data_IF_851108641914
#
_entry.id   IF_851108641914
#
_cell.length_a   1.000
_cell.length_b   1.000
_cell.length_c   1.000
_cell.angle_alpha   90.00
_cell.angle_beta   90.00
_cell.angle_gamma   90.00
#
_symmetry.space_group_name_H-M   'P 1'
#
loop_
_entity.id
_entity.type
_entity.pdbx_description
1 polymer ?
#
# COMPACT_ATOMS: atom_id res chain seq x y z
N UNK A 1 16.71 -27.41 13.73
CA UNK A 1 15.32 -25.99 13.20
C UNK A 1 14.36 -27.05 12.36
N UNK A 2 13.15 -26.76 13.12
CA UNK A 2 11.45 -26.41 12.69
C UNK A 2 10.93 -26.06 12.14
N UNK A 3 10.93 -24.64 12.81
CA UNK A 3 10.18 -23.50 12.33
C UNK A 3 11.15 -22.31 12.20
N UNK A 4 10.60 -21.58 11.55
CA UNK A 4 11.16 -19.90 11.39
C UNK A 4 9.72 -18.95 11.79
N UNK A 5 9.46 -18.14 12.50
CA UNK A 5 8.81 -16.95 12.22
C UNK A 5 9.25 -15.67 11.81
N UNK A 6 8.70 -15.45 11.06
CA UNK A 6 9.14 -14.34 10.11
C UNK A 6 8.32 -12.71 11.10
N UNK A 7 9.25 -11.57 11.31
CA UNK A 7 8.36 -10.62 11.58
C UNK A 7 8.15 -9.70 10.47
N UNK A 8 7.96 -10.04 9.40
CA UNK A 8 7.16 -9.43 8.16
C UNK A 8 6.74 -10.13 7.70
N UNK A 9 5.69 -9.57 6.63
CA UNK A 9 4.51 -10.01 5.83
C UNK A 9 5.71 -10.61 4.56
N UNK A 10 6.53 -9.66 3.55
CA UNK A 10 7.02 -10.53 2.82
C UNK A 10 7.89 -11.73 3.39
N UNK A 11 8.44 -12.57 2.40
CA UNK A 11 9.17 -13.59 2.57
C UNK A 11 9.74 -13.38 0.67
N UNK A 12 10.21 -12.87 -0.14
CA UNK A 12 10.73 -12.91 -1.29
C UNK A 12 12.15 -13.26 -0.97
N UNK A 13 13.01 -12.59 0.10
CA UNK A 13 14.28 -13.23 0.29
C UNK A 13 14.51 -14.43 0.40
N UNK A 14 13.35 -15.35 0.54
CA UNK A 14 13.34 -16.67 1.21
C UNK A 14 13.45 -17.99 0.28
N UNK A 15 12.90 -17.12 -1.05
CA UNK A 15 12.76 -18.14 -2.19
C UNK A 15 13.63 -18.74 -3.16
N UNK A 16 14.86 -18.30 -3.50
CA UNK A 16 16.62 -18.45 -3.23
C UNK A 16 16.29 -20.14 -2.61
N UNK A 17 16.23 -20.05 -1.54
CA UNK A 17 16.43 -21.15 -0.51
C UNK A 17 15.18 -22.37 -0.36
N UNK A 18 14.13 -22.07 -1.00
CA UNK A 18 13.13 -22.94 -1.21
C UNK A 18 12.78 -24.48 -0.98
N UNK A 19 14.20 -24.75 -1.65
CA UNK A 19 14.28 -25.66 -2.15
C UNK A 19 15.11 -26.68 -1.04
N UNK A 20 16.16 -26.17 0.24
CA UNK A 20 16.25 -26.18 1.03
C UNK A 20 15.20 -26.43 2.21
N UNK A 21 14.69 -25.30 2.41
CA UNK A 21 13.60 -25.49 2.87
C UNK A 21 12.61 -26.29 2.92
N UNK A 22 12.25 -26.92 1.64
CA UNK A 22 11.20 -28.12 1.22
C UNK A 22 12.36 -29.53 2.10
N UNK A 23 13.60 -29.26 1.44
CA UNK A 23 14.21 -30.81 1.93
C UNK A 23 14.37 -31.34 3.38
N UNK A 24 14.17 -29.80 3.93
CA UNK A 24 14.63 -29.66 5.39
C UNK A 24 13.30 -29.54 6.07
N UNK A 25 12.22 -30.02 5.35
CA UNK A 25 10.47 -29.90 5.68
C UNK A 25 10.46 -28.63 7.12
N UNK A 26 11.15 -27.50 6.81
CA UNK A 26 11.00 -26.14 7.67
C UNK A 26 10.19 -25.76 7.53
N UNK A 27 9.31 -25.72 8.39
CA UNK A 27 7.99 -24.71 8.34
C UNK A 27 8.76 -22.87 8.31
N UNK A 28 7.77 -22.06 7.37
CA UNK A 28 8.14 -20.65 7.86
C UNK A 28 6.75 -20.11 8.26
N UNK A 29 6.37 -19.36 8.91
CA UNK A 29 5.12 -18.43 9.26
C UNK A 29 5.96 -16.97 9.00
N UNK A 30 4.80 -16.02 8.30
CA UNK A 30 4.82 -14.50 8.63
C UNK A 30 3.51 -14.07 9.47
N UNK A 31 3.33 -12.60 9.58
CA UNK A 31 2.94 -11.76 9.83
C UNK A 31 1.77 -11.53 9.04
N UNK A 32 1.19 -12.27 7.89
CA UNK A 32 0.24 -11.94 7.45
C UNK A 32 -1.39 -11.23 7.86
N UNK A 33 -1.95 -10.05 7.50
CA UNK A 33 -2.92 -9.75 8.41
C UNK A 33 -2.51 -8.70 9.67
N UNK A 34 -1.16 -8.55 10.17
CA UNK A 34 -0.93 -7.94 11.38
C UNK A 34 -0.93 -6.82 11.72
N UNK A 35 -0.77 -6.17 10.07
CA UNK A 35 -0.28 -4.64 9.32
C UNK A 35 -1.29 -4.05 8.60
N UNK A 36 -2.75 -5.05 9.03
CA UNK A 36 -4.39 -4.24 8.41
C UNK A 36 -4.83 -3.18 8.79
N UNK A 37 -4.45 -2.89 9.77
CA UNK A 37 -4.86 -1.98 10.45
C UNK A 37 -4.82 -0.87 10.49
N UNK A 38 -3.34 -0.35 11.34
CA UNK A 38 -2.30 0.53 10.96
C UNK A 38 -1.86 1.28 9.38
N UNK A 39 -2.10 0.31 8.36
CA UNK A 39 -1.81 0.41 7.33
C UNK A 39 -3.02 1.03 6.40
N UNK A 40 -4.33 0.39 6.77
CA UNK A 40 -5.37 1.25 6.47
C UNK A 40 -5.95 2.37 7.13
N UNK A 41 -5.29 2.96 8.29
CA UNK A 41 -5.44 4.14 8.76
C UNK A 41 -4.40 5.33 8.30
N UNK A 42 -3.37 4.73 7.97
CA UNK A 42 -2.33 5.51 6.83
C UNK A 42 -3.05 6.12 5.42
N UNK A 43 -3.58 5.10 5.01
CA UNK A 43 -4.26 5.18 3.56
C UNK A 43 -4.98 6.08 3.41
N UNK A 44 -6.13 5.86 4.71
CA UNK A 44 -7.14 6.77 4.78
C UNK A 44 -6.58 8.13 5.55
N UNK A 45 -5.50 8.39 5.87
CA UNK A 45 -5.00 9.84 6.44
C UNK A 45 -4.28 10.37 5.32
N UNK A 46 -3.83 10.00 4.23
CA UNK A 46 -3.22 10.07 3.02
C UNK A 46 -4.43 10.46 2.22
N UNK A 47 -5.28 9.63 2.04
CA UNK A 47 -6.53 10.18 1.02
C UNK A 47 -7.07 11.46 1.72
N UNK A 48 -7.06 12.20 2.96
CA UNK A 48 -7.41 13.09 3.53
C UNK A 48 -6.19 14.33 3.52
N UNK A 49 -5.34 13.88 3.98
CA UNK A 49 -4.28 14.55 4.06
C UNK A 49 -4.10 15.34 2.27
N UNK A 50 -4.40 14.71 0.97
CA UNK A 50 -4.78 15.22 -0.13
C UNK A 50 -6.08 16.18 -0.81
N UNK A 51 -7.04 15.25 0.10
CA UNK A 51 -8.26 15.92 -0.27
C UNK A 51 -8.44 17.00 0.46
N UNK A 52 -7.90 17.17 1.68
CA UNK A 52 -8.03 18.38 2.44
C UNK A 52 -6.84 19.28 2.42
N UNK A 53 -6.05 18.92 1.58
CA UNK A 53 -4.55 19.92 1.38
C UNK A 53 -4.09 19.95 2.76
N UNK A 54 -3.67 19.02 3.36
CA UNK A 54 -3.70 18.84 4.72
C UNK A 54 -2.20 18.85 5.35
N UNK A 55 -1.13 18.20 4.17
CA UNK A 55 -0.05 18.59 3.70
C UNK A 55 0.20 19.96 3.44
N UNK A 56 -0.33 20.32 1.93
CA UNK A 56 0.32 22.11 1.69
C UNK A 56 -0.31 23.32 3.09
N UNK A 57 -1.33 22.44 3.82
CA UNK A 57 -1.41 23.89 4.93
C UNK A 57 -0.52 23.43 5.99
N UNK A 58 -0.20 22.74 6.45
CA UNK A 58 1.07 22.03 7.28
C UNK A 58 2.15 23.00 6.81
N UNK A 59 2.74 22.92 5.59
CA UNK A 59 4.37 23.41 4.90
C UNK A 59 3.58 25.15 5.03
N UNK A 60 2.53 25.84 4.73
CA UNK A 60 2.12 27.29 4.56
C UNK A 60 2.25 27.92 5.66
N UNK A 61 2.03 26.85 7.01
CA UNK A 61 2.12 27.19 8.21
C UNK A 61 3.41 27.57 8.73
N UNK A 62 4.72 26.93 8.64
CA UNK A 62 6.15 26.45 8.76
C UNK A 62 6.28 28.24 8.10
N UNK A 63 6.08 28.99 6.69
CA UNK A 63 6.37 30.07 6.12
C UNK A 63 5.31 30.97 6.60
N UNK A 64 4.68 31.30 7.69
CA UNK A 64 3.61 31.80 7.88
C UNK A 64 2.66 32.58 6.75
N UNK A 65 1.81 31.78 5.90
CA UNK A 65 1.43 32.31 4.98
C UNK A 65 -0.11 31.64 5.09
N UNK A 66 -0.77 32.05 4.76
CA UNK A 66 -2.13 32.28 5.21
C UNK A 66 -2.65 32.21 3.65
N UNK A 67 -3.44 30.95 3.28
CA UNK A 67 -3.87 30.53 2.17
C UNK A 67 -5.57 31.21 1.68
N UNK A 68 -6.43 31.54 2.46
CA UNK A 68 -7.30 32.68 2.25
C UNK A 68 -8.55 31.59 1.58
N UNK A 69 -9.15 31.98 0.18
CA UNK A 69 -10.48 31.41 0.12
C UNK A 69 -9.64 30.60 -1.38
N UNK A 70 -9.00 31.05 -2.00
CA UNK A 70 -8.22 30.23 -2.89
C UNK A 70 -7.92 28.67 -2.71
N UNK A 71 -7.78 28.37 -1.49
CA UNK A 71 -7.33 26.57 -1.08
C UNK A 71 -8.51 25.84 -1.31
N UNK A 72 -9.79 26.65 -1.12
CA UNK A 72 -11.01 26.04 -0.74
C UNK A 72 -11.76 25.56 -1.66
N UNK A 73 -11.44 25.96 -2.72
CA UNK A 73 -11.84 25.51 -3.83
C UNK A 73 -11.37 24.34 -4.61
N UNK A 74 -10.20 24.28 -4.55
CA UNK A 74 -9.54 22.99 -4.87
C UNK A 74 -9.37 21.99 -3.64
N UNK A 75 -10.58 22.26 -2.47
CA UNK A 75 -10.99 20.98 -1.45
C UNK A 75 -11.95 20.14 -2.17
N UNK A 76 -11.89 18.91 -1.66
CA UNK A 76 -12.75 17.69 -2.23
C UNK A 76 -13.06 17.17 -1.06
N UNK A 77 -14.15 15.83 -0.86
CA UNK A 77 -14.94 15.16 -0.01
C UNK A 77 -14.64 13.88 -0.69
N UNK A 78 -14.54 12.90 0.81
CA UNK A 78 -14.62 11.69 0.51
C UNK A 78 -15.80 11.03 0.20
N UNK A 79 -16.93 11.38 0.03
CA UNK A 79 -18.35 10.91 0.08
C UNK A 79 -18.21 10.16 -1.37
N UNK A 80 -18.91 9.61 -1.50
CA UNK A 80 -19.51 8.76 -2.67
C UNK A 80 -18.53 8.50 -3.85
N UNK A 81 -17.37 8.65 -3.30
CA UNK A 81 -15.93 8.97 -4.50
C UNK A 81 -16.07 7.17 -5.15
N UNK A 82 -15.24 7.39 -5.98
CA UNK A 82 -15.11 6.26 -6.83
C UNK A 82 -13.87 5.51 -6.61
N UNK A 83 -13.93 4.11 -6.21
CA UNK A 83 -12.38 3.79 -5.62
C UNK A 83 -11.78 2.71 -5.85
N UNK A 84 -10.77 2.48 -6.87
CA UNK A 84 -10.19 1.30 -6.93
C UNK A 84 -9.36 0.84 -6.20
N UNK A 85 -9.37 -0.53 -5.69
CA UNK A 85 -8.32 -1.49 -5.12
C UNK A 85 -7.41 -2.47 -5.48
N UNK A 86 -6.47 -2.21 -5.82
CA UNK A 86 -5.95 -3.41 -6.70
C UNK A 86 -4.82 -4.26 -5.11
N UNK A 87 -5.39 -5.49 -4.65
CA UNK A 87 -5.34 -6.12 -4.21
C UNK A 87 -6.67 -6.46 -2.75
N UNK A 88 -6.75 -7.95 -2.33
CA UNK A 88 -8.00 -8.40 -1.67
C UNK A 88 -7.43 -8.98 -0.33
N UNK A 89 -6.37 -8.46 -0.01
CA UNK A 89 -5.40 -8.40 1.68
C UNK A 89 -6.04 -7.57 2.74
N UNK A 90 -5.91 -8.48 3.88
CA UNK A 90 -6.38 -7.61 4.88
C UNK A 90 -6.17 -5.99 5.09
N UNK A 91 -5.39 -5.61 4.70
CA UNK A 91 -5.45 -3.91 4.48
C UNK A 91 -6.91 -3.31 3.85
N UNK A 92 -6.52 -3.88 2.66
CA UNK A 92 -8.21 -3.31 1.92
C UNK A 92 -9.29 -3.98 2.54
N UNK A 93 -9.13 -5.02 3.32
CA UNK A 93 -10.75 -5.46 3.85
C UNK A 93 -10.81 -4.44 5.39
N UNK A 94 -9.49 -4.12 5.57
CA UNK A 94 -10.02 -3.06 6.76
C UNK A 94 -10.19 -1.71 5.94
N UNK A 95 -9.87 -1.39 5.22
CA UNK A 95 -10.08 -0.03 4.20
C UNK A 95 -11.71 0.23 3.70
N UNK A 96 -12.10 -0.93 3.51
CA UNK A 96 -13.06 -1.33 3.23
C UNK A 96 -14.08 -0.83 4.39
N UNK A 97 -13.79 -1.01 5.56
CA UNK A 97 -14.77 -0.83 6.78
C UNK A 97 -14.57 0.68 7.33
N UNK A 98 -13.04 1.03 6.90
CA UNK A 98 -13.39 2.62 7.38
C UNK A 98 -13.85 3.78 6.03
N UNK A 99 -14.04 2.71 5.01
CA UNK A 99 -14.75 3.60 3.38
C UNK A 99 -16.27 3.69 3.75
N UNK A 100 -16.74 2.61 4.22
CA UNK A 100 -18.54 2.18 4.51
C UNK A 100 -19.28 3.52 5.01
N UNK A 101 -18.64 4.54 5.79
CA UNK A 101 -19.15 5.54 6.22
C UNK A 101 -19.43 6.61 5.36
N UNK A 102 -18.77 6.64 3.82
CA UNK A 102 -18.57 7.50 3.19
C UNK A 102 -18.89 7.40 1.80
N UNK A 103 -20.12 5.94 2.11
CA UNK A 103 -20.43 5.29 0.76
C UNK A 103 -19.74 5.42 -0.27
N UNK A 104 -18.66 5.23 -0.50
CA UNK A 104 -17.41 5.11 -1.73
C UNK A 104 -18.39 4.27 -2.46
N UNK A 105 -18.42 4.12 -4.02
CA UNK A 105 -18.15 2.65 -4.60
C UNK A 105 -16.89 2.39 -4.92
N UNK A 106 -16.87 1.12 -4.60
CA UNK A 106 -15.72 0.36 -4.45
C UNK A 106 -15.44 -0.79 -5.83
N UNK A 107 -14.56 -0.69 -6.26
CA UNK A 107 -13.85 -1.56 -7.16
C UNK A 107 -12.80 -2.25 -6.76
N UNK A 108 -12.41 -3.46 -6.43
CA UNK A 108 -11.40 -4.57 -5.90
C UNK A 108 -10.95 -5.48 -6.94
N UNK A 109 -9.58 -5.30 -7.07
CA UNK A 109 -8.89 -6.38 -7.64
C UNK A 109 -8.10 -7.48 -7.11
N UNK A 110 -8.34 -8.93 -7.52
CA UNK A 110 -6.84 -9.60 -6.88
C UNK A 110 -6.22 -10.13 -7.82
N UNK A 111 -5.56 -11.22 -7.86
CA UNK A 111 -4.63 -11.89 -8.52
C UNK A 111 -5.83 -12.76 -10.06
N UNK A 112 -6.67 -12.62 -9.52
CA UNK A 112 -7.77 -13.56 -10.74
C UNK A 112 -8.52 -12.04 -11.78
N UNK A 113 -7.72 -11.02 -11.19
CA UNK A 113 -8.38 -9.39 -12.67
C UNK A 113 -8.57 -9.91 -13.72
N UNK A 114 -9.48 -8.99 -14.44
CA UNK A 114 -9.49 -9.01 -15.75
C UNK A 114 -9.29 -7.47 -16.36
N UNK A 115 -7.94 -7.94 -16.95
CA UNK A 115 -7.23 -6.45 -17.22
C UNK A 115 -8.48 -5.20 -17.67
N UNK A 116 -9.31 -5.77 -18.67
CA UNK A 116 -9.83 -5.07 -19.19
C UNK A 116 -11.27 -4.12 -18.44
N UNK A 117 -11.66 -4.77 -17.35
CA UNK A 117 -12.81 -4.22 -16.11
C UNK A 117 -11.51 -3.71 -15.24
N UNK A 118 -10.19 -4.14 -14.81
CA UNK A 118 -9.74 -2.96 -14.59
C UNK A 118 -9.27 -1.62 -15.06
N UNK A 119 -9.20 -1.59 -16.60
CA UNK A 119 -8.73 -0.61 -17.30
C UNK A 119 -10.06 0.59 -17.34
N UNK A 120 -10.81 -0.24 -17.40
CA UNK A 120 -12.34 0.58 -17.68
C UNK A 120 -12.47 0.96 -15.98
N UNK A 121 -12.29 0.23 -15.07
CA UNK A 121 -12.21 1.06 -13.88
C UNK A 121 -11.54 2.33 -13.23
N UNK A 122 -10.58 2.28 -14.12
CA UNK A 122 -9.04 3.35 -14.11
C UNK A 122 -9.74 4.56 -14.38
N UNK A 123 -10.54 4.53 -15.48
CA UNK A 123 -10.70 5.32 -16.06
C UNK A 123 -11.69 6.36 -15.64
N UNK A 124 -12.45 5.69 -14.60
CA UNK A 124 -13.05 6.79 -13.74
C UNK A 124 -12.72 6.44 -12.27
N UNK A 125 -11.77 6.09 -11.80
CA UNK A 125 -11.53 6.56 -10.51
C UNK A 125 -11.06 7.70 -10.11
N UNK A 126 -11.83 7.98 -8.84
CA UNK A 126 -11.18 9.20 -8.13
C UNK A 126 -9.54 8.86 -7.50
N UNK A 127 -9.53 7.14 -6.69
CA UNK A 127 -8.84 6.95 -5.60
C UNK A 127 -8.36 5.64 -6.41
N UNK A 128 -7.31 5.71 -6.44
CA UNK A 128 -6.41 4.26 -7.02
C UNK A 128 -5.74 3.68 -5.94
N UNK A 129 -5.64 2.73 -4.89
CA UNK A 129 -4.72 2.15 -3.73
C UNK A 129 -4.38 0.79 -4.03
N UNK A 130 -2.66 0.26 -3.69
CA UNK A 130 -2.45 -0.62 -4.14
C UNK A 130 -1.63 -1.07 -2.80
N UNK A 131 -1.85 -2.31 -2.92
CA UNK A 131 -1.25 -3.25 -1.77
C UNK A 131 -1.04 -4.79 -1.88
N UNK A 132 -0.48 -5.21 -3.29
CA UNK A 132 -0.02 -6.32 -3.22
C UNK A 132 1.32 -6.18 -3.48
N UNK A 133 1.91 -7.56 -3.20
CA UNK A 133 2.90 -8.36 -3.34
C UNK A 133 3.94 -7.70 -4.42
N UNK A 134 5.23 -7.75 -4.25
CA UNK A 134 6.07 -7.53 -5.49
C UNK A 134 5.73 -9.40 -6.50
N UNK A 135 5.37 -9.50 -7.69
CA UNK A 135 5.00 -10.98 -8.59
C UNK A 135 5.53 -10.07 -9.72
N UNK A 136 6.09 -11.64 -10.57
CA UNK A 136 5.81 -11.24 -11.90
C UNK A 136 4.93 -10.85 -12.50
N UNK A 137 3.71 -11.36 -11.95
CA UNK A 137 2.42 -10.61 -12.33
C UNK A 137 1.73 -9.18 -11.91
N UNK A 138 2.36 -8.70 -10.62
CA UNK A 138 2.50 -7.24 -10.36
C UNK A 138 3.02 -6.40 -10.45
N UNK A 139 4.54 -7.04 -11.36
CA UNK A 139 5.96 -6.05 -11.70
C UNK A 139 5.02 -5.15 -12.84
N UNK A 140 5.48 -3.75 -12.63
CA UNK A 140 4.81 -2.64 -13.88
C UNK A 140 2.94 -2.80 -14.09
N UNK A 141 2.27 -3.43 -12.98
CA UNK A 141 0.86 -3.59 -13.21
C UNK A 141 0.21 -1.89 -13.34
N UNK A 142 0.80 -1.09 -13.10
CA UNK A 142 0.66 0.67 -13.76
C UNK A 142 1.50 0.60 -14.08
N UNK A 143 1.81 0.63 -15.24
CA UNK A 143 2.73 1.27 -16.30
C UNK A 143 2.47 2.55 -16.44
N UNK A 144 2.92 2.89 -17.85
CA UNK A 144 2.48 4.25 -18.26
C UNK A 144 1.34 4.69 -19.02
N UNK A 145 0.49 3.20 -19.24
CA UNK A 145 -0.63 3.14 -20.37
C UNK A 145 -1.52 3.42 -19.37
N UNK A 146 -1.60 2.63 -18.19
CA UNK A 146 -2.53 2.45 -17.54
C UNK A 146 -2.50 3.12 -16.03
N UNK A 147 -1.67 4.27 -16.25
CA UNK A 147 -2.03 5.82 -15.74
C UNK A 147 -2.28 6.29 -16.51
N UNK A 148 -2.18 6.87 -17.62
CA UNK A 148 -2.60 7.40 -18.20
C UNK A 148 -4.44 7.55 -18.41
N UNK A 149 -5.01 6.24 -17.77
CA UNK A 149 -6.22 6.04 -17.95
C UNK A 149 -6.81 6.65 -16.62
N UNK A 150 -6.16 7.02 -15.61
CA UNK A 150 -6.44 8.11 -14.92
C UNK A 150 -6.95 9.31 -15.01
N UNK A 151 -8.23 9.56 -13.95
CA UNK A 151 -8.80 10.76 -14.88
C UNK A 151 -7.56 11.84 -13.91
N UNK A 152 -7.35 13.23 -14.28
CA UNK A 152 -6.64 14.12 -13.81
C UNK A 152 -6.78 14.36 -12.26
N UNK A 153 -7.92 14.33 -11.85
CA UNK A 153 -8.81 14.58 -10.18
C UNK A 153 -8.30 13.79 -9.40
N UNK A 154 -8.08 12.46 -10.47
CA UNK A 154 -7.49 11.02 -9.33
C UNK A 154 -6.30 11.24 -8.43
N UNK A 155 -6.18 10.73 -6.99
CA UNK A 155 -5.16 10.32 -6.55
C UNK A 155 -4.92 8.88 -6.16
N UNK A 156 -3.44 8.66 -6.12
CA UNK A 156 -2.65 7.16 -6.23
C UNK A 156 -2.12 6.77 -4.83
N UNK A 157 -2.04 5.86 -4.98
CA UNK A 157 -1.51 5.52 -3.06
C UNK A 157 -1.18 3.88 -3.64
N UNK A 158 0.08 3.91 -3.00
CA UNK A 158 1.00 2.55 -3.25
C UNK A 158 1.37 2.17 -1.61
N UNK A 159 0.88 1.66 -1.19
CA UNK A 159 1.31 0.91 0.18
C UNK A 159 1.67 -0.87 0.09
N UNK A 160 1.57 -1.38 -1.30
CA UNK A 160 2.49 -2.57 -1.64
C UNK A 160 3.84 -2.74 -1.95
N UNK A 161 4.49 -2.52 -3.03
CA UNK A 161 5.93 -2.58 -3.50
C UNK A 161 5.69 -1.27 -4.89
N UNK A 162 7.30 -0.95 -4.30
CA UNK A 162 7.39 0.12 -5.82
C UNK A 162 7.16 -0.10 -6.66
N UNK A 163 7.99 -1.34 -7.53
CA UNK A 163 7.49 -2.54 -8.55
C UNK A 163 7.07 -2.70 -9.56
N UNK A 164 5.61 -1.91 -8.72
CA UNK A 164 4.01 -2.17 -9.17
C UNK A 164 3.37 -1.11 -10.33
N UNK A 165 4.45 -0.21 -9.74
CA UNK A 165 4.37 1.20 -10.27
C UNK A 165 5.82 1.26 -11.45
N UNK A 166 5.03 2.48 -12.82
CA UNK A 166 6.54 3.17 -13.45
C UNK A 166 6.01 4.68 -12.59
N UNK A 167 7.36 4.65 -11.39
CA UNK A 167 7.31 5.42 -10.57
C UNK A 167 8.09 7.24 -11.75
N UNK A 168 8.69 6.95 -12.85
CA UNK A 168 9.29 8.18 -13.79
C UNK A 168 7.75 8.13 -14.71
N UNK A 169 6.73 7.49 -14.66
CA UNK A 169 5.54 7.99 -15.83
C UNK A 169 4.67 9.14 -14.38
N UNK A 170 4.63 8.06 -13.32
CA UNK A 170 3.88 8.70 -12.21
C UNK A 170 4.35 10.77 -11.67
N UNK A 171 5.42 10.49 -11.64
CA UNK A 171 6.61 11.90 -11.35
C UNK A 171 5.88 12.33 -12.49
N UNK A 172 6.21 12.41 -13.76
CA UNK A 172 5.89 13.08 -14.77
C UNK A 172 4.08 13.91 -14.92
N UNK A 173 3.25 12.60 -14.34
CA UNK A 173 1.92 12.99 -14.08
C UNK A 173 1.38 13.82 -13.20
N UNK A 174 2.13 14.25 -12.07
CA UNK A 174 2.11 15.13 -10.90
C UNK A 174 2.47 16.05 -11.41
N UNK A 175 3.87 16.20 -12.13
CA UNK A 175 4.42 18.07 -12.28
C UNK A 175 3.42 18.21 -13.45
N UNK A 176 3.25 17.57 -14.43
CA UNK A 176 2.30 17.83 -15.42
C UNK A 176 0.54 18.36 -15.21
N UNK A 177 0.09 17.59 -13.68
CA UNK A 177 -1.23 18.15 -13.40
C UNK A 177 -2.05 16.78 -13.74
N UNK A 178 -1.29 16.12 -14.28
CA UNK A 178 -2.26 15.01 -15.31
C UNK A 178 -2.86 13.93 -14.18
N UNK A 179 -1.76 14.21 -12.50
CA UNK A 179 -2.63 13.33 -11.47
C UNK A 179 -2.51 14.27 -10.26
N UNK A 180 -3.94 14.06 -9.52
CA UNK A 180 -4.15 14.83 -8.35
C UNK A 180 -2.96 14.83 -7.18
N UNK A 181 -2.51 13.71 -7.26
CA UNK A 181 -1.59 13.76 -6.31
C UNK A 181 -1.59 12.11 -6.03
N UNK A 182 -0.50 12.19 -4.85
CA UNK A 182 -0.20 10.43 -5.05
C UNK A 182 0.98 10.65 -3.11
N UNK A 183 0.45 8.72 -2.63
CA UNK A 183 0.88 8.87 -1.47
C UNK A 183 2.04 7.62 -2.05
N UNK A 184 3.21 7.71 -1.21
CA UNK A 184 4.23 6.52 -1.56
C UNK A 184 4.42 6.28 0.09
N UNK A 185 4.05 4.72 0.31
CA UNK A 185 4.54 3.98 1.78
C UNK A 185 6.47 3.55 1.25
N UNK A 186 6.16 3.16 -0.26
CA UNK A 186 7.47 2.62 -0.87
C UNK A 186 8.07 2.78 -1.83
N UNK A 187 9.27 3.02 -2.13
CA UNK A 187 10.11 3.55 -3.00
C UNK A 187 10.66 2.50 -3.54
N UNK A 188 11.64 2.56 -4.88
CA UNK A 188 13.07 1.45 -5.75
C UNK A 188 13.82 1.57 -4.34
N UNK A 189 14.31 2.62 -3.75
CA UNK A 189 15.55 2.61 -3.03
C UNK A 189 14.70 2.88 -1.09
N UNK A 190 15.89 2.04 -0.76
CA UNK A 190 15.13 2.30 0.94
C UNK A 190 16.42 1.43 1.83
N UNK A 191 16.63 3.24 2.47
CA UNK A 191 16.22 4.63 2.49
C UNK A 191 16.45 5.31 0.84
N UNK A 192 15.59 6.08 0.90
CA UNK A 192 15.55 7.01 -0.22
C UNK A 192 16.76 8.04 -0.33
N UNK A 193 17.49 8.21 -1.13
CA UNK A 193 18.42 9.01 -1.14
C UNK A 193 18.30 10.35 -1.14
N UNK A 194 18.90 11.05 -0.47
CA UNK A 194 18.49 12.53 -0.34
C UNK A 194 18.89 13.19 -1.98
N UNK A 195 19.40 12.89 -3.27
CA UNK A 195 18.70 13.43 -4.12
C UNK A 195 17.79 13.21 -4.79
N UNK A 196 17.27 11.77 -5.00
CA UNK A 196 16.13 11.34 -5.59
C UNK A 196 14.68 12.48 -5.70
N UNK A 197 14.16 12.59 -6.95
CA UNK A 197 13.17 13.37 -7.43
C UNK A 197 11.85 13.53 -6.31
N UNK A 198 11.55 12.51 -6.05
CA UNK A 198 10.60 12.05 -5.06
C UNK A 198 10.51 12.92 -4.30
N UNK A 199 11.49 13.23 -3.36
CA UNK A 199 11.46 14.36 -2.54
C UNK A 199 10.79 15.93 -2.84
N UNK A 200 10.95 16.12 -4.13
CA UNK A 200 10.77 17.71 -4.69
C UNK A 200 9.26 17.49 -5.21
N UNK A 201 8.52 16.10 -5.80
CA UNK A 201 7.74 15.81 -6.60
C UNK A 201 6.30 16.62 -6.18
N UNK A 202 5.76 17.38 -6.87
CA UNK A 202 4.61 18.23 -5.96
C UNK A 202 3.27 17.12 -5.98
N UNK A 203 2.41 17.83 -4.54
CA UNK A 203 1.53 16.65 -4.26
C UNK A 203 1.77 15.23 -4.18
N UNK A 204 2.98 15.18 -3.65
CA UNK A 204 3.55 13.79 -3.35
C UNK A 204 3.79 13.63 -1.74
N UNK A 205 3.27 12.64 -1.28
CA UNK A 205 3.09 12.27 0.04
C UNK A 205 4.03 10.78 0.14
N UNK A 206 5.05 11.19 1.06
CA UNK A 206 6.15 10.01 1.28
C UNK A 206 5.73 9.19 2.79
N UNK A 207 5.25 8.43 3.30
CA UNK A 207 5.30 7.62 4.89
C UNK A 207 6.01 7.13 4.95
N UNK A 208 7.50 6.45 4.34
CA UNK A 208 9.05 6.49 4.05
C UNK A 208 9.12 4.42 4.93
N UNK A 209 8.00 3.98 4.57
CA UNK A 209 7.68 2.62 4.56
C UNK A 209 7.50 2.37 6.57
N UNK A 210 6.80 3.52 7.35
CA UNK A 210 6.40 3.51 8.47
C UNK A 210 5.03 3.25 8.34
N UNK A 211 3.95 2.80 7.65
CA UNK A 211 2.23 2.44 8.03
C UNK A 211 2.22 1.52 8.48
N UNK A 212 3.23 0.39 8.83
CA UNK A 212 2.49 -0.53 9.38
C UNK A 212 3.24 -0.27 11.32
N UNK A 213 3.45 0.91 11.30
CA UNK A 213 4.03 0.94 12.80
C UNK A 213 2.78 1.43 13.98
N UNK A 214 2.78 1.02 15.09
CA UNK A 214 2.02 1.05 15.88
C UNK A 214 1.96 0.63 17.34
N UNK A 215 1.71 1.33 18.17
CA UNK A 215 1.73 0.82 19.82
C UNK A 215 2.16 -0.33 19.79
N UNK A 216 3.19 -0.93 21.11
CA UNK A 216 3.47 -2.31 21.54
C UNK A 216 3.33 -3.56 20.35
N UNK A 217 4.51 -2.84 18.91
CA UNK A 217 4.37 -3.70 17.74
C UNK A 217 4.82 -4.94 18.32
N UNK A 218 5.82 -4.67 19.27
CA UNK A 218 6.83 -6.03 19.74
C UNK A 218 6.30 -6.74 20.26
N UNK A 219 5.49 -5.94 21.33
CA UNK A 219 4.74 -7.16 22.28
C UNK A 219 3.69 -7.94 21.38
N UNK A 220 3.29 -7.14 20.52
CA UNK A 220 2.30 -8.05 19.86
C UNK A 220 2.97 -8.89 18.64
N UNK A 221 3.84 -9.06 18.37
CA UNK A 221 4.83 -9.89 17.35
C UNK A 221 5.15 -10.68 18.16
N UNK A 222 5.89 -10.86 19.69
CA UNK A 222 5.87 -11.60 20.52
C UNK A 222 4.58 -12.71 21.07
N UNK A 223 3.52 -11.89 21.07
CA UNK A 223 2.23 -12.35 21.62
C UNK A 223 2.14 -13.65 20.05
N UNK A 224 2.03 -13.20 18.94
CA UNK A 224 2.24 -14.11 17.72
C UNK A 224 2.62 -15.65 18.01
N UNK A 225 4.66 -14.84 17.92
CA UNK A 225 5.19 -15.96 18.20
C UNK A 225 4.77 -16.68 18.93
N UNK A 226 4.74 -16.52 20.07
CA UNK A 226 4.27 -17.34 21.24
C UNK A 226 2.89 -18.37 21.11
N UNK A 227 1.62 -17.85 20.87
CA UNK A 227 0.76 -18.68 19.94
C UNK A 227 1.71 -19.88 19.10
N UNK A 228 2.24 -19.26 17.90
CA UNK A 228 2.51 -20.32 17.09
C UNK A 228 3.31 -21.40 17.64
N UNK A 229 4.32 -21.12 18.94
CA UNK A 229 5.21 -21.64 19.42
C UNK A 229 4.61 -22.71 19.93
N UNK A 230 3.22 -22.72 20.76
CA UNK A 230 2.36 -23.36 21.54
C UNK A 230 1.66 -24.96 20.53
N UNK A 231 1.33 -23.73 19.22
CA UNK A 231 0.76 -24.89 18.19
C UNK A 231 1.48 -25.86 17.88
N UNK A 232 2.81 -25.04 17.62
CA UNK A 232 3.99 -26.32 17.17
C UNK A 232 3.84 -26.78 18.46
N UNK A 233 4.54 -27.37 19.33
CA UNK A 233 4.37 -27.65 20.71
C UNK A 233 3.32 -28.80 21.03
N UNK A 234 1.97 -28.59 20.49
CA UNK A 234 0.95 -29.53 20.66
C UNK A 234 0.45 -30.20 18.89
N UNK A 235 1.41 -29.74 17.70
CA UNK A 235 1.27 -30.38 16.80
C UNK A 235 0.23 -30.14 15.95
N UNK A 236 -0.26 -28.95 16.41
CA UNK A 236 -1.26 -27.77 15.67
C UNK A 236 -1.21 -27.28 14.42
N UNK A 237 -1.61 -27.21 13.47
CA UNK A 237 -1.21 -26.49 12.01
C UNK A 237 -0.95 -24.81 12.92
N UNK A 238 -0.09 -24.41 12.37
CA UNK A 238 1.12 -22.74 12.50
C UNK A 238 -0.33 -21.82 11.49
N UNK A 239 -0.24 -20.88 12.46
CA UNK A 239 -1.07 -19.61 11.69
C UNK A 239 -0.14 -19.21 10.58
N UNK A 240 -0.22 -19.19 9.56
CA UNK A 240 0.04 -18.13 8.61
C UNK A 240 1.03 -19.02 7.86
N UNK A 241 1.36 -20.65 8.03
CA UNK A 241 2.45 -20.73 7.51
C UNK A 241 2.38 -20.41 5.76
N UNK A 242 3.58 -20.23 4.90
CA UNK A 242 3.75 -19.96 4.09
C UNK A 242 3.65 -20.89 3.14
N UNK A 243 3.61 -21.03 1.67
CA UNK A 243 3.23 -21.76 0.85
C UNK A 243 4.55 -20.79 -0.29
N UNK A 244 5.78 -21.82 -0.08
CA UNK A 244 6.90 -20.95 -1.21
C UNK A 244 6.68 -20.89 -2.39
N UNK A 245 5.64 -21.94 -3.00
CA UNK A 245 5.25 -22.01 -4.31
C UNK A 245 4.20 -20.93 -4.82
N UNK A 246 3.73 -19.95 -3.92
CA UNK A 246 2.76 -19.33 -4.15
C UNK A 246 4.17 -17.92 -4.70
N UNK A 247 4.99 -17.81 -4.42
CA UNK A 247 6.36 -16.58 -4.01
C UNK A 247 5.97 -15.19 -3.76
N UNK A 248 4.58 -15.08 -2.87
CA UNK A 248 4.37 -14.13 -2.22
C UNK A 248 3.19 -14.60 -1.20
#
# INVERSE_FOLDING_TARGET
LKWIQLISVGFGEYLPHAKLINQKNLKITNLKGFFGVPVAETILGGIFSLYRQLNQLAVMQTKTEWAGDDLRESLRTLMGRKVVLIGRGAIHQQLLAYLAPFKCKISMFGSDYNAAELDQALKQADILACTVPATPQTNNILDAVRLALLPKHSIFLNFGRSNIVDTPAMIQMLETKQLAGAVLDVTDDEPLGPEDPLWTTPNLLLTQHTSGGMPQETDRKLDFFDNNLQRLRKGEELINEIDLSRGY
#
